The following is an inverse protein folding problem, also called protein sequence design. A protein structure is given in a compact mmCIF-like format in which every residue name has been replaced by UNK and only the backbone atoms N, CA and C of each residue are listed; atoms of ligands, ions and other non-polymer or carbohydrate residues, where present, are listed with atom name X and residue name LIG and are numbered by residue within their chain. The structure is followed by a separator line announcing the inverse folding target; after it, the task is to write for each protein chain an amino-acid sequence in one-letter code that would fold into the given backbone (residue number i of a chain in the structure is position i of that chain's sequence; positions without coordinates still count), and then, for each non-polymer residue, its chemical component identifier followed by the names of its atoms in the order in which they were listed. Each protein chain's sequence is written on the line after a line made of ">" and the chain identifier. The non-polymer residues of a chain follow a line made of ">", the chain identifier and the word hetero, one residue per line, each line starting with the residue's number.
data_IF_597018467366
#
_entry.id   IF_597018467366
#
_cell.length_a   1.000
_cell.length_b   1.000
_cell.length_c   1.000
_cell.angle_alpha   90.00
_cell.angle_beta   90.00
_cell.angle_gamma   90.00
#
_symmetry.space_group_name_H-M   'P 1'
#
loop_
_entity.id
_entity.type
_entity.pdbx_description
1 polymer ?
#
# COMPACT_ATOMS: atom_id res chain seq x y z
N UNK A 1 -19.66 -33.11 -51.06
CA UNK A 1 -20.81 -33.21 -49.85
C UNK A 1 -20.06 -33.98 -48.82
N UNK A 2 -19.91 -33.45 -47.50
CA UNK A 2 -19.08 -34.31 -46.29
C UNK A 2 -18.12 -34.42 -45.56
N UNK A 3 -17.61 -32.90 -45.17
CA UNK A 3 -16.24 -33.25 -44.15
C UNK A 3 -15.81 -34.31 -42.74
N UNK A 4 -15.31 -34.87 -42.77
CA UNK A 4 -14.95 -34.88 -40.53
C UNK A 4 -13.56 -35.18 -40.97
N UNK A 5 -12.04 -34.57 -40.38
CA UNK A 5 -11.61 -33.93 -39.42
C UNK A 5 -11.98 -34.87 -37.86
N UNK A 6 -11.11 -35.26 -37.87
CA UNK A 6 -10.67 -36.08 -36.34
C UNK A 6 -9.06 -36.08 -36.34
N UNK A 7 -8.54 -35.48 -36.11
CA UNK A 7 -6.91 -35.11 -35.50
C UNK A 7 -6.87 -34.17 -34.57
N UNK A 8 -7.05 -34.34 -33.37
CA UNK A 8 -6.89 -33.50 -32.06
C UNK A 8 -7.43 -34.04 -30.76
N UNK A 9 -6.70 -35.22 -30.31
CA UNK A 9 -7.54 -35.48 -28.91
C UNK A 9 -6.34 -36.53 -28.35
N UNK A 10 -5.19 -37.13 -29.29
CA UNK A 10 -4.50 -38.08 -28.41
C UNK A 10 -3.43 -38.14 -27.58
N UNK A 11 -3.16 -36.29 -27.40
CA UNK A 11 -2.04 -36.08 -26.28
C UNK A 11 -2.26 -36.31 -25.11
N UNK A 12 -3.53 -36.17 -24.78
CA UNK A 12 -3.59 -35.94 -23.16
C UNK A 12 -3.73 -37.66 -22.25
N UNK A 13 -4.68 -38.62 -23.11
CA UNK A 13 -4.52 -40.08 -22.66
C UNK A 13 -3.14 -40.42 -22.54
N UNK A 14 -2.45 -40.28 -23.16
CA UNK A 14 -0.69 -41.29 -22.78
C UNK A 14 -0.55 -41.12 -21.32
N UNK A 15 -0.86 -39.89 -21.09
CA UNK A 15 -0.41 -39.16 -19.50
C UNK A 15 -0.76 -39.52 -18.01
N UNK A 16 -2.03 -40.24 -18.13
CA UNK A 16 -2.76 -41.03 -17.29
C UNK A 16 -2.12 -42.75 -16.84
N UNK A 17 -2.21 -42.63 -15.59
CA UNK A 17 -1.75 -43.67 -15.08
C UNK A 17 -2.66 -45.15 -15.05
N UNK A 18 -2.31 -45.86 -15.66
CA UNK A 18 -3.58 -47.06 -16.19
C UNK A 18 -3.64 -47.71 -14.92
N UNK A 19 -3.31 -47.29 -13.59
CA UNK A 19 -3.94 -48.35 -11.93
C UNK A 19 -4.72 -46.87 -11.65
N UNK A 20 -5.97 -47.75 -10.97
CA UNK A 20 -6.62 -46.59 -10.30
C UNK A 20 -6.41 -46.11 -8.70
N UNK A 21 -5.43 -46.37 -8.35
CA UNK A 21 -4.92 -46.33 -7.47
C UNK A 21 -3.98 -44.95 -7.40
N UNK A 22 -3.22 -44.73 -8.83
CA UNK A 22 -2.46 -44.01 -8.76
C UNK A 22 -3.01 -42.54 -9.59
N UNK A 23 -4.42 -42.67 -10.12
CA UNK A 23 -5.00 -42.01 -10.55
C UNK A 23 -5.48 -40.98 -9.44
N UNK A 24 -5.95 -41.70 -8.24
CA UNK A 24 -6.47 -41.21 -7.20
C UNK A 24 -5.31 -40.56 -6.45
N UNK A 25 -4.42 -40.82 -6.07
CA UNK A 25 -2.91 -40.40 -5.99
C UNK A 25 -2.95 -38.86 -6.36
N UNK A 26 -3.23 -38.86 -7.67
CA UNK A 26 -2.34 -37.75 -8.29
C UNK A 26 -3.20 -36.66 -8.37
N UNK A 27 -4.38 -36.75 -8.33
CA UNK A 27 -5.86 -36.12 -8.24
C UNK A 27 -5.68 -35.60 -6.92
N UNK A 28 -5.51 -36.21 -5.27
CA UNK A 28 -5.39 -35.94 -3.92
C UNK A 28 -3.72 -34.68 -4.01
N UNK A 29 -3.11 -35.51 -4.49
CA UNK A 29 -1.83 -34.58 -4.51
C UNK A 29 -1.69 -33.29 -5.00
N UNK A 30 -2.79 -33.44 -6.92
CA UNK A 30 -3.19 -31.60 -7.70
C UNK A 30 -4.18 -31.28 -6.51
N UNK A 31 -4.90 -31.73 -5.51
CA UNK A 31 -5.94 -30.99 -4.95
C UNK A 31 -5.72 -30.57 -3.65
N UNK A 32 -4.38 -31.41 -3.32
CA UNK A 32 -3.77 -30.30 -2.02
C UNK A 32 -3.13 -29.42 -2.31
N UNK A 33 -2.15 -29.14 -3.87
CA UNK A 33 -1.21 -28.49 -4.31
C UNK A 33 -2.06 -26.96 -4.81
N UNK A 34 -3.34 -27.28 -4.85
CA UNK A 34 -4.54 -26.59 -4.95
C UNK A 34 -4.99 -25.55 -4.13
N UNK A 35 -5.42 -26.51 -2.95
CA UNK A 35 -5.47 -26.18 -1.36
C UNK A 35 -4.54 -25.00 -1.31
N UNK A 36 -3.60 -25.72 -1.22
CA UNK A 36 -2.20 -24.86 -0.42
C UNK A 36 -2.28 -23.38 -1.03
N UNK A 37 -2.24 -23.57 -2.45
CA UNK A 37 -2.02 -22.14 -2.94
C UNK A 37 -3.08 -21.27 -3.08
N UNK A 38 -4.23 -22.27 -2.51
CA UNK A 38 -5.29 -21.11 -2.81
C UNK A 38 -5.73 -20.17 -1.39
N UNK A 39 -5.25 -20.75 -0.15
CA UNK A 39 -4.83 -20.92 1.10
C UNK A 39 -3.95 -19.52 1.13
N UNK A 40 -2.61 -20.08 0.62
CA UNK A 40 -1.69 -18.80 0.72
C UNK A 40 -1.77 -17.57 -0.21
N UNK A 41 -2.71 -17.71 -1.19
CA UNK A 41 -3.09 -16.71 -2.35
C UNK A 41 -3.77 -15.28 -1.50
N UNK A 42 -4.95 -16.08 -0.77
CA UNK A 42 -6.00 -15.53 0.14
C UNK A 42 -5.01 -14.87 1.23
N UNK A 43 -4.43 -15.69 1.94
CA UNK A 43 -3.54 -15.32 3.46
C UNK A 43 -2.37 -14.34 3.06
N UNK A 44 -2.10 -13.99 1.89
CA UNK A 44 -1.44 -13.04 1.16
C UNK A 44 -2.17 -11.57 1.10
N UNK A 45 -2.97 -11.39 0.06
CA UNK A 45 -4.02 -10.43 0.47
C UNK A 45 -4.35 -10.24 1.89
N UNK A 46 -5.03 -11.00 2.27
CA UNK A 46 -5.62 -10.26 3.70
C UNK A 46 -4.50 -9.86 4.33
N UNK A 47 -3.53 -10.64 4.51
CA UNK A 47 -2.28 -10.05 5.56
C UNK A 47 -1.77 -8.86 4.75
N UNK A 48 -1.71 -8.11 3.70
CA UNK A 48 -1.50 -6.80 2.74
C UNK A 48 -2.11 -6.05 3.14
N UNK A 49 -3.73 -6.14 3.34
CA UNK A 49 -5.00 -5.66 3.14
C UNK A 49 -4.87 -4.81 5.13
N UNK A 50 -4.33 -5.69 6.23
CA UNK A 50 -4.74 -5.66 7.28
C UNK A 50 -2.95 -5.06 7.58
N UNK A 51 -2.12 -5.05 7.22
CA UNK A 51 -1.49 -4.29 7.00
C UNK A 51 -0.76 -2.53 6.53
N UNK A 52 -1.61 -2.93 5.86
CA UNK A 52 -1.75 -1.27 4.58
C UNK A 52 -2.70 -0.26 5.39
N UNK A 53 -3.76 -0.86 6.02
CA UNK A 53 -4.85 -0.62 6.78
C UNK A 53 -3.94 -0.31 8.06
N UNK A 54 -3.41 -0.94 9.07
CA UNK A 54 -2.93 -0.75 10.08
C UNK A 54 -1.75 0.74 9.97
N UNK A 55 -0.65 0.29 9.29
CA UNK A 55 0.20 1.56 8.61
C UNK A 55 -0.19 3.13 8.52
N UNK A 56 -1.99 2.63 7.74
CA UNK A 56 -2.32 4.12 6.95
C UNK A 56 -2.92 4.79 8.31
N UNK A 57 -3.73 4.27 9.57
CA UNK A 57 -3.97 4.69 10.81
C UNK A 57 -3.03 5.10 11.72
N UNK A 58 -1.94 4.82 11.49
CA UNK A 58 -0.70 5.00 12.46
C UNK A 58 -0.21 6.31 11.86
N UNK A 59 -0.29 6.51 10.83
CA UNK A 59 0.15 7.69 9.82
C UNK A 59 -0.69 8.78 9.60
N UNK A 60 -1.62 8.28 9.63
CA UNK A 60 -2.99 9.24 9.95
C UNK A 60 -3.34 10.00 11.37
N UNK A 61 -2.87 9.00 12.46
CA UNK A 61 -2.55 9.22 14.21
C UNK A 61 -1.55 9.97 14.22
N UNK A 62 -0.68 9.62 13.87
CA UNK A 62 0.60 10.71 13.71
C UNK A 62 0.39 12.17 13.07
N UNK A 63 0.16 11.90 11.75
CA UNK A 63 -0.33 13.43 11.08
C UNK A 63 -1.31 14.66 11.45
N UNK A 64 -2.46 13.83 12.15
CA UNK A 64 -3.09 14.49 13.06
C UNK A 64 -2.88 14.90 14.64
N UNK A 65 -1.36 14.40 15.47
CA UNK A 65 -1.22 14.42 16.40
C UNK A 65 0.14 15.89 16.17
N UNK A 66 0.32 15.36 15.38
CA UNK A 66 1.43 16.51 14.72
C UNK A 66 0.92 18.19 14.37
N UNK A 67 0.05 17.77 13.36
CA UNK A 67 -0.85 19.16 12.93
C UNK A 67 -2.00 20.09 14.02
N UNK A 68 -2.13 19.46 15.61
CA UNK A 68 -2.34 19.75 16.81
C UNK A 68 -1.15 20.52 17.71
N UNK A 69 -0.15 20.40 16.70
CA UNK A 69 0.84 20.87 17.86
C UNK A 69 1.34 22.39 17.82
N UNK A 70 1.66 23.40 19.00
CA UNK A 70 1.68 24.55 18.76
C UNK A 70 2.85 24.88 18.12
N UNK A 71 4.10 23.63 17.28
CA UNK A 71 5.12 24.14 16.67
C UNK A 71 4.93 24.30 15.26
N UNK A 72 3.13 23.74 14.64
CA UNK A 72 2.90 23.79 13.72
C UNK A 72 2.19 24.82 13.42
N UNK A 73 1.22 24.70 14.74
CA UNK A 73 -0.04 25.98 14.14
C UNK A 73 0.79 27.49 14.47
N UNK A 74 1.86 27.91 15.10
CA UNK A 74 2.29 28.71 15.14
C UNK A 74 3.69 28.87 14.10
N UNK A 75 4.21 28.13 14.14
CA UNK A 75 5.43 27.88 12.89
C UNK A 75 4.88 28.18 11.62
N UNK A 76 3.68 28.11 11.24
CA UNK A 76 2.74 28.05 10.03
C UNK A 76 2.26 29.73 9.96
N UNK A 77 2.08 30.04 11.14
CA UNK A 77 1.58 31.32 10.99
C UNK A 77 2.41 32.31 11.31
N UNK A 78 3.73 32.09 11.55
CA UNK A 78 5.08 33.03 11.30
C UNK A 78 6.05 33.02 10.16
N UNK A 79 5.38 31.83 9.55
CA UNK A 79 6.21 31.62 8.38
C UNK A 79 7.38 30.89 8.61
N UNK A 80 7.68 29.82 10.24
CA UNK A 80 9.34 29.39 10.09
C UNK A 80 9.19 28.16 10.02
N UNK A 81 9.67 27.90 8.64
CA UNK A 81 10.09 26.82 7.99
C UNK A 81 10.89 25.72 9.13
N UNK A 82 12.32 26.70 9.42
CA UNK A 82 12.72 25.65 10.12
C UNK A 82 12.79 25.49 11.48
N UNK A 83 11.86 25.47 12.02
CA UNK A 83 11.34 25.31 13.06
C UNK A 83 10.05 23.83 12.83
N UNK A 84 9.44 24.53 11.88
CA UNK A 84 8.68 22.78 11.56
C UNK A 84 9.29 21.88 10.66
N UNK A 85 10.55 22.18 10.37
CA UNK A 85 11.81 21.00 9.97
C UNK A 85 12.40 20.53 11.05
N UNK A 86 12.42 21.02 12.03
CA UNK A 86 13.30 20.19 12.74
C UNK A 86 12.39 19.55 13.51
N UNK A 87 11.45 19.99 14.21
CA UNK A 87 10.44 18.80 14.71
C UNK A 87 9.87 18.19 13.75
N UNK A 88 9.38 18.25 12.89
CA UNK A 88 9.12 16.96 11.53
C UNK A 88 9.87 16.14 11.11
N UNK A 89 11.34 16.68 10.90
CA UNK A 89 12.20 15.30 11.23
C UNK A 89 12.47 14.53 12.89
N UNK A 90 12.47 15.07 13.76
CA UNK A 90 12.32 14.57 14.94
C UNK A 90 11.01 13.44 14.89
N UNK A 91 9.82 13.92 14.76
CA UNK A 91 9.06 12.91 14.58
C UNK A 91 8.86 12.09 13.59
N UNK A 92 9.54 12.07 12.02
CA UNK A 92 9.59 10.77 11.33
C UNK A 92 10.96 9.84 11.79
N UNK A 93 11.89 10.08 12.57
CA UNK A 93 13.01 9.70 13.31
C UNK A 93 12.31 9.02 14.35
N UNK A 94 11.86 9.45 14.94
CA UNK A 94 10.72 8.68 16.16
C UNK A 94 9.79 7.65 15.86
N UNK A 95 9.27 7.95 14.93
CA UNK A 95 8.15 6.91 13.83
C UNK A 95 8.83 5.78 13.05
N UNK A 96 9.41 6.10 12.41
CA UNK A 96 10.28 5.34 11.34
C UNK A 96 9.36 5.71 10.27
N UNK A 97 8.84 6.93 10.20
CA UNK A 97 8.11 7.42 9.26
C UNK A 97 9.30 7.81 7.38
N UNK A 98 8.85 7.11 6.43
CA UNK A 98 9.58 7.72 5.39
C UNK A 98 9.61 8.78 5.19
N UNK A 99 8.67 10.04 5.20
CA UNK A 99 8.28 11.41 5.37
C UNK A 99 7.29 11.75 6.63
N UNK A 100 7.96 12.91 7.14
CA UNK A 100 6.57 13.81 7.80
C UNK A 100 6.95 15.51 6.94
N UNK A 101 5.52 15.34 6.39
CA UNK A 101 5.69 17.07 5.19
C UNK A 101 4.40 17.45 6.26
N UNK A 102 4.74 18.89 6.29
CA UNK A 102 4.12 19.53 6.77
C UNK A 102 3.81 21.35 5.59
N UNK A 103 2.33 21.33 5.18
CA UNK A 103 1.95 22.27 4.07
C UNK A 103 1.51 22.81 4.60
N UNK A 104 1.06 24.47 3.88
CA UNK A 104 -0.26 25.34 4.07
C UNK A 104 -0.91 25.15 3.16
N UNK A 105 -1.79 26.22 3.46
CA UNK A 105 -3.32 25.69 2.36
C UNK A 105 -2.71 26.66 1.64
N UNK A 106 -2.08 26.40 0.65
CA UNK A 106 -1.73 26.69 -0.76
C UNK A 106 -0.97 25.35 -1.36
N UNK A 107 -1.00 24.53 0.00
CA UNK A 107 -0.15 23.18 -0.49
C UNK A 107 2.01 23.49 -0.52
N UNK A 108 1.83 24.55 -0.09
CA UNK A 108 3.39 25.03 -0.25
C UNK A 108 4.14 24.04 1.11
N UNK A 109 5.04 23.20 0.66
CA UNK A 109 6.01 22.71 2.05
C UNK A 109 6.56 23.32 2.99
N UNK A 110 6.44 23.25 4.58
CA UNK A 110 7.45 23.75 5.36
C UNK A 110 8.14 22.98 5.83
N UNK A 111 8.26 21.66 5.89
CA UNK A 111 9.04 20.59 5.91
C UNK A 111 8.96 19.57 5.00
N UNK A 112 10.43 18.77 5.01
CA UNK A 112 10.56 17.76 3.94
C UNK A 112 11.81 16.68 4.44
N UNK A 113 12.17 15.79 4.18
CA UNK A 113 13.03 14.85 4.56
C UNK A 113 14.57 15.31 3.63
N UNK A 114 14.34 15.72 2.03
CA UNK A 114 15.29 16.30 1.72
C UNK A 114 14.73 17.64 1.35
N UNK A 115 15.64 18.60 2.01
CA UNK A 115 15.83 19.96 1.77
C UNK A 115 15.45 20.57 0.63
N UNK A 116 15.90 20.50 -0.61
CA UNK A 116 15.76 20.95 -1.66
C UNK A 116 14.14 20.80 -2.05
N UNK A 117 13.16 20.53 -1.19
CA UNK A 117 11.48 20.39 -2.01
C UNK A 117 11.13 21.21 -0.69
N UNK A 118 11.41 21.78 0.35
CA UNK A 118 11.07 22.68 1.13
C UNK A 118 11.13 24.06 0.31
N UNK A 119 9.73 24.60 0.09
CA UNK A 119 9.52 25.71 -0.03
C UNK A 119 8.43 25.23 -1.80
N UNK A 120 8.66 24.64 -1.94
CA UNK A 120 8.38 23.87 -3.18
C UNK A 120 6.45 23.35 -2.73
N UNK A 121 5.24 23.07 -4.03
CA UNK A 121 4.61 22.87 -4.11
C UNK A 121 4.35 21.59 -4.03
N UNK A 122 3.12 20.89 -2.98
CA UNK A 122 3.27 19.88 -2.94
C UNK A 122 2.68 18.68 -4.35
N UNK A 123 3.12 17.85 -4.98
CA UNK A 123 2.64 17.53 -5.89
C UNK A 123 1.99 15.80 -5.89
N UNK A 124 0.92 15.65 -6.08
CA UNK A 124 -0.13 14.10 -5.95
C UNK A 124 -1.24 14.15 -6.29
N UNK A 125 -2.11 15.04 -6.23
CA UNK A 125 -3.43 15.76 -6.72
C UNK A 125 -4.52 15.28 -5.77
N UNK A 126 -3.91 14.94 -4.66
CA UNK A 126 -4.99 13.86 -3.67
C UNK A 126 -5.39 15.27 -2.53
N UNK A 127 -4.39 16.36 -2.23
CA UNK A 127 -4.97 17.26 -1.17
C UNK A 127 -5.82 17.94 -0.88
N UNK A 128 -6.74 17.56 -2.01
CA UNK A 128 -8.07 18.48 -1.93
C UNK A 128 -8.56 18.26 -0.24
N UNK A 129 -8.79 16.97 -0.12
CA UNK A 129 -9.80 16.17 0.74
C UNK A 129 -8.92 17.21 2.18
N UNK A 130 -8.02 17.06 2.31
CA UNK A 130 -7.79 17.91 3.39
C UNK A 130 -7.54 19.36 3.42
N UNK A 131 -6.96 19.77 2.40
CA UNK A 131 -6.74 21.69 2.50
C UNK A 131 -7.95 22.24 2.27
N UNK A 132 -9.71 21.59 1.33
CA UNK A 132 -10.46 22.38 1.03
C UNK A 132 -11.72 21.44 2.25
N UNK A 133 -11.62 20.31 2.60
CA UNK A 133 -12.55 19.75 3.43
C UNK A 133 -12.37 19.19 4.65
N UNK A 134 -11.17 20.08 5.23
CA UNK A 134 -10.76 19.79 6.56
C UNK A 134 -10.65 17.89 7.47
N UNK A 135 -10.21 16.96 6.01
CA UNK A 135 -10.60 15.56 6.52
C UNK A 135 -9.22 15.00 6.29
N UNK A 136 -9.14 14.10 7.62
CA UNK A 136 -8.10 13.54 7.01
C UNK A 136 -8.18 11.97 7.09
N UNK A 137 -7.69 11.44 6.19
CA UNK A 137 -7.81 10.67 5.68
C UNK A 137 -6.42 9.55 5.22
N UNK A 138 -6.63 8.08 4.60
CA UNK A 138 -5.77 6.99 3.95
C UNK A 138 -6.09 6.61 2.52
#
# INVERSE_FOLDING_TARGET
>A
MHVNSQSSSLGIQKMLPRSLGTRMLLLMMGLLILLVGATGFIGNQVVTGILNEYIGRAALNVSKTVSLTGVVQQGLKQLQSQEIQHYAERVRKATGASFVVVGDHEGKRYSHPVPERIGKYMVGGDNEQALVHGQSYI
#
